data_IF_111814532370
#
_entry.id   IF_111814532370
#
_cell.length_a   1.000
_cell.length_b   1.000
_cell.length_c   1.000
_cell.angle_alpha   90.00
_cell.angle_beta   90.00
_cell.angle_gamma   90.00
#
_symmetry.space_group_name_H-M   'P 1'
#
loop_
_entity.id
_entity.type
_entity.pdbx_description
1 polymer ?
#
# COMPACT_ATOMS: atom_id res chain seq x y z
N UNK A 1 21.25 3.89 16.94
CA UNK A 1 20.87 3.01 16.01
C UNK A 1 20.94 4.03 14.99
N UNK A 2 20.68 3.45 14.17
CA UNK A 2 20.78 4.27 12.35
C UNK A 2 19.10 4.88 12.25
N UNK A 3 18.54 6.13 12.37
CA UNK A 3 17.31 6.42 12.19
C UNK A 3 18.08 7.01 10.53
N UNK A 4 16.66 6.14 10.18
CA UNK A 4 16.62 6.77 8.49
C UNK A 4 16.09 5.75 7.53
N UNK A 5 15.26 5.34 6.56
CA UNK A 5 14.96 4.67 5.53
C UNK A 5 15.82 3.72 5.25
N UNK A 6 15.59 2.08 5.89
CA UNK A 6 16.02 0.95 5.80
C UNK A 6 15.31 0.42 4.98
N UNK A 7 15.74 -0.44 3.27
CA UNK A 7 14.82 -0.84 2.65
C UNK A 7 14.85 -2.42 3.03
N UNK A 8 13.74 -2.91 4.01
CA UNK A 8 13.63 -4.25 4.15
C UNK A 8 12.77 -5.37 3.17
N UNK A 9 13.06 -5.45 2.04
CA UNK A 9 12.83 -5.94 0.90
C UNK A 9 12.77 -7.77 1.35
N UNK A 10 14.23 -7.66 1.95
CA UNK A 10 14.76 -8.80 2.10
C UNK A 10 13.69 -9.80 2.67
N UNK A 11 12.68 -9.04 3.89
CA UNK A 11 11.95 -9.44 5.27
C UNK A 11 10.78 -9.91 4.42
N UNK A 12 9.66 -9.26 3.64
CA UNK A 12 8.99 -9.71 2.92
C UNK A 12 9.02 -10.22 1.62
N UNK A 13 8.41 -12.25 1.03
CA UNK A 13 8.71 -12.53 -0.54
C UNK A 13 7.61 -11.47 -1.39
N UNK A 14 6.48 -10.74 -1.08
CA UNK A 14 5.65 -10.41 -2.61
C UNK A 14 5.92 -8.89 -2.73
N UNK A 15 6.38 -9.11 -4.40
CA UNK A 15 6.72 -8.25 -4.83
C UNK A 15 6.04 -6.79 -4.81
N UNK A 16 4.86 -6.86 -4.74
CA UNK A 16 3.54 -5.44 -5.19
C UNK A 16 3.39 -5.41 -2.89
N UNK A 17 4.15 -5.53 -2.48
CA UNK A 17 4.26 -4.99 -1.18
C UNK A 17 4.98 -4.25 -0.63
N UNK A 18 5.08 -3.03 -0.12
CA UNK A 18 6.19 -2.49 0.41
C UNK A 18 6.31 -2.29 2.00
N UNK A 19 7.09 -2.82 2.38
CA UNK A 19 7.38 -3.08 3.55
C UNK A 19 8.47 -1.84 4.39
N UNK A 20 8.34 -0.82 4.91
CA UNK A 20 9.36 0.29 5.61
C UNK A 20 8.89 0.77 6.94
N UNK A 21 10.24 0.51 7.53
CA UNK A 21 10.64 1.15 8.96
C UNK A 21 10.76 2.75 9.00
N UNK A 22 9.69 3.45 9.18
CA UNK A 22 9.67 4.47 9.75
C UNK A 22 10.23 5.18 11.27
N UNK A 23 10.57 6.49 11.55
CA UNK A 23 9.98 7.15 12.75
C UNK A 23 8.87 6.69 12.86
N UNK A 24 8.02 7.53 14.31
CA UNK A 24 6.63 6.98 14.82
C UNK A 24 5.81 7.26 13.20
N UNK A 25 4.90 6.34 13.09
CA UNK A 25 4.00 6.18 12.02
C UNK A 25 2.80 7.21 12.21
N UNK A 26 2.98 8.65 11.61
CA UNK A 26 1.84 9.53 11.92
C UNK A 26 0.80 9.09 11.05
N UNK A 27 0.89 8.64 9.70
CA UNK A 27 -0.03 8.61 9.16
C UNK A 27 -0.41 7.53 8.13
N UNK A 28 -1.01 6.65 7.27
CA UNK A 28 -1.49 5.80 7.05
C UNK A 28 -2.16 6.45 5.74
N UNK A 29 -1.59 6.09 4.19
CA UNK A 29 -2.28 6.39 2.92
C UNK A 29 -2.84 5.71 2.01
N UNK A 30 -3.57 4.88 1.67
CA UNK A 30 -4.26 4.08 0.78
C UNK A 30 -4.85 4.66 -0.15
N UNK A 31 -4.26 4.28 -1.39
CA UNK A 31 -4.39 4.74 -2.54
C UNK A 31 -4.52 3.42 -3.98
N UNK A 32 -5.45 3.59 -5.20
CA UNK A 32 -5.95 2.36 -6.04
C UNK A 32 -4.68 2.45 -6.88
N UNK A 33 -3.94 3.30 -7.06
CA UNK A 33 -2.62 3.85 -7.85
C UNK A 33 -2.01 4.07 -7.53
N UNK A 34 -0.73 4.44 -8.24
CA UNK A 34 0.70 5.27 -7.61
C UNK A 34 1.90 4.88 -9.11
N UNK A 35 0.99 5.52 -10.44
CA UNK A 35 1.45 6.13 -11.19
C UNK A 35 2.74 7.11 -11.23
N UNK A 36 3.88 7.66 -11.62
CA UNK A 36 4.44 6.52 -12.89
C UNK A 36 5.05 5.16 -12.24
N UNK A 37 5.33 5.14 -10.93
CA UNK A 37 5.94 3.73 -10.73
C UNK A 37 5.34 2.74 -10.99
N UNK A 38 3.78 2.32 -10.82
CA UNK A 38 3.09 1.34 -11.34
C UNK A 38 2.47 1.79 -12.81
N UNK A 39 1.74 0.99 -13.47
CA UNK A 39 1.37 0.55 -14.97
C UNK A 39 -0.15 1.24 -14.11
N UNK A 40 -1.05 1.84 -14.68
CA UNK A 40 -2.49 2.13 -13.96
C UNK A 40 -3.35 0.92 -14.68
N UNK A 41 -3.97 0.21 -13.53
CA UNK A 41 -5.19 -0.69 -13.52
C UNK A 41 -6.54 0.61 -14.41
N UNK A 42 -7.08 0.22 -15.83
CA UNK A 42 -7.26 0.40 -16.49
C UNK A 42 -8.86 0.17 -15.81
N UNK A 43 -9.05 -0.85 -15.03
CA UNK A 43 -10.31 -1.11 -14.47
C UNK A 43 -11.62 -1.88 -15.51
N UNK A 44 -10.87 -2.54 -16.32
CA UNK A 44 -11.95 -3.23 -17.35
C UNK A 44 -11.60 -4.86 -17.72
N UNK A 45 -10.75 -5.41 -16.96
CA UNK A 45 -10.41 -6.48 -17.02
C UNK A 45 -9.67 -6.52 -18.77
N UNK A 46 -8.99 -5.93 -19.52
CA UNK A 46 -8.40 -5.99 -20.72
C UNK A 46 -6.63 -6.40 -20.32
N UNK A 47 -5.98 -7.17 -20.76
CA UNK A 47 -4.82 -7.20 -20.44
C UNK A 47 -4.28 -5.79 -20.64
N UNK A 48 -3.50 -5.62 -19.18
CA UNK A 48 -3.14 -3.94 -18.51
C UNK A 48 -1.83 -3.80 -19.49
N UNK A 49 -0.83 -4.40 -20.00
CA UNK A 49 -0.23 -3.87 -21.34
C UNK A 49 -1.02 -3.50 -22.52
N UNK A 50 -1.97 -3.72 -22.72
CA UNK A 50 -2.82 -3.50 -24.78
C UNK A 50 -4.10 -2.59 -24.47
N UNK A 51 -4.27 -2.05 -22.63
CA UNK A 51 -5.86 -1.88 -22.55
C UNK A 51 -5.62 -0.66 -22.93
N UNK A 52 -6.54 -0.07 -23.21
CA UNK A 52 -6.56 1.07 -24.18
C UNK A 52 -8.15 2.05 -23.66
N UNK A 53 -9.57 1.25 -23.41
CA UNK A 53 -10.79 1.60 -22.72
C UNK A 53 -10.13 1.83 -21.37
N UNK A 54 -10.20 3.18 -20.43
CA UNK A 54 -10.02 3.14 -19.21
C UNK A 54 -11.76 3.24 -18.59
N UNK A 55 -11.96 2.62 -17.35
CA UNK A 55 -13.07 2.79 -16.72
C UNK A 55 -13.06 3.04 -15.24
N UNK A 56 -13.78 4.16 -14.89
CA UNK A 56 -13.64 5.04 -13.41
C UNK A 56 -14.07 3.62 -12.36
N UNK A 57 -13.61 3.43 -11.38
CA UNK A 57 -14.22 2.78 -10.38
C UNK A 57 -13.97 3.69 -9.29
N UNK A 58 -15.35 3.48 -8.40
CA UNK A 58 -15.24 4.25 -7.02
C UNK A 58 -14.85 2.97 -5.71
N UNK A 59 -13.72 3.57 -5.33
CA UNK A 59 -13.27 3.12 -4.18
C UNK A 59 -13.77 2.97 -2.94
N UNK A 60 -13.98 2.23 -2.30
CA UNK A 60 -14.68 2.35 -0.54
C UNK A 60 -13.64 1.62 0.25
N UNK A 61 -13.03 2.21 1.48
CA UNK A 61 -12.56 1.57 2.35
C UNK A 61 -13.50 1.70 3.34
N UNK A 62 -14.32 0.26 4.10
CA UNK A 62 -14.75 0.16 5.23
C UNK A 62 -14.21 -0.02 6.20
N UNK A 63 -14.09 0.71 7.17
CA UNK A 63 -13.51 1.02 8.32
C UNK A 63 -14.82 1.20 9.80
N UNK A 64 -15.56 -0.13 10.09
CA UNK A 64 -16.33 0.08 10.86
C UNK A 64 -16.31 -1.41 12.03
N UNK A 65 -17.29 -1.59 12.78
CA UNK A 65 -16.87 -2.41 13.62
C UNK A 65 -17.09 -4.07 12.88
N UNK A 66 -17.82 -4.07 12.46
CA UNK A 66 -18.25 -4.83 10.96
C UNK A 66 -17.53 -5.07 10.30
N UNK A 67 -16.47 -4.47 9.80
CA UNK A 67 -15.35 -4.07 8.79
C UNK A 67 -14.22 -3.54 9.06
N UNK A 68 -13.63 -4.14 9.98
CA UNK A 68 -12.50 -3.61 10.98
C UNK A 68 -11.36 -3.25 10.41
N UNK A 69 -10.80 -3.21 9.35
CA UNK A 69 -9.73 -2.91 8.51
C UNK A 69 -8.85 -1.77 9.14
N UNK A 70 -7.34 -2.50 9.11
CA UNK A 70 -6.51 -2.10 10.30
C UNK A 70 -5.08 -2.45 9.69
N UNK A 71 -4.24 -1.15 9.88
CA UNK A 71 -2.57 -1.91 9.91
C UNK A 71 -2.57 -1.99 11.56
N UNK A 72 -1.89 -3.36 11.13
CA UNK A 72 -1.21 -3.70 12.58
C UNK A 72 0.27 -3.61 12.57
N UNK A 73 0.52 -2.90 13.33
CA UNK A 73 2.31 -2.37 13.84
C UNK A 73 2.50 -2.96 15.07
N UNK A 74 3.81 -3.41 15.00
CA UNK A 74 4.59 -4.30 16.57
C UNK A 74 5.35 -2.89 17.21
N UNK A 75 4.72 -2.74 18.45
CA UNK A 75 4.95 -1.30 19.42
C UNK A 75 6.11 -2.02 20.01
N UNK A 76 7.23 -1.16 19.95
CA UNK A 76 8.26 -1.15 20.98
C UNK A 76 8.40 0.08 22.29
N UNK A 77 8.06 -0.69 23.66
CA UNK A 77 8.57 0.04 24.61
C UNK A 77 9.80 0.90 24.49
N UNK A 78 9.54 2.00 24.96
CA UNK A 78 11.12 2.81 24.90
C UNK A 78 10.88 3.52 26.32
N UNK A 79 11.96 3.08 27.02
CA UNK A 79 12.38 3.71 28.71
C UNK A 79 12.75 5.23 28.37
#
# INVERSE_FOLDING_TARGET
MKSGRTDNTAFEARTDVLTYTTPVLDRVQVSSGAFPRYNRNAGTGEPRATATTLRAADQQVFHDPAHPSAVILPVREVD
#
